data_IF_146519505185
#
_entry.id   IF_146519505185
#
_cell.length_a   1.000
_cell.length_b   1.000
_cell.length_c   1.000
_cell.angle_alpha   90.00
_cell.angle_beta   90.00
_cell.angle_gamma   90.00
#
_symmetry.space_group_name_H-M   'P 1'
#
loop_
_entity.id
_entity.type
_entity.pdbx_description
1 polymer ?
#
# COMPACT_ATOMS: atom_id res chain seq x y z
N UNK A 1 41.63 11.60 -7.71
CA UNK A 1 40.61 10.68 -6.20
C UNK A 1 40.23 11.13 -5.87
N UNK A 2 38.53 11.20 -6.18
CA UNK A 2 37.46 11.85 -5.41
C UNK A 2 36.59 11.25 -5.87
N UNK A 3 36.09 10.52 -6.12
CA UNK A 3 34.29 9.92 -6.49
C UNK A 3 33.13 10.98 -5.76
N UNK A 4 32.17 11.69 -6.94
CA UNK A 4 31.04 12.09 -5.78
C UNK A 4 30.37 11.14 -6.13
N UNK A 5 29.77 10.79 -4.43
CA UNK A 5 28.13 9.92 -5.04
C UNK A 5 27.25 10.52 -4.84
N UNK A 6 26.55 10.36 -5.79
CA UNK A 6 25.11 10.72 -5.92
C UNK A 6 24.03 9.64 -4.66
N UNK A 7 23.44 10.58 -4.20
CA UNK A 7 22.84 10.19 -3.10
C UNK A 7 21.06 10.35 -3.64
N UNK A 8 21.00 8.79 -4.07
CA UNK A 8 19.54 8.82 -4.01
C UNK A 8 18.00 8.94 -3.07
N UNK A 9 17.05 9.83 -3.35
CA UNK A 9 16.55 9.97 -2.43
C UNK A 9 15.49 8.99 -2.73
N UNK A 10 14.90 8.37 -1.65
CA UNK A 10 13.49 7.76 -1.66
C UNK A 10 12.49 8.43 -1.53
N UNK A 11 11.33 8.68 -2.23
CA UNK A 11 10.10 9.07 -2.22
C UNK A 11 8.91 8.18 -1.87
N UNK A 12 8.19 8.14 -1.16
CA UNK A 12 6.81 7.53 -0.69
C UNK A 12 5.71 8.46 -1.02
N UNK A 13 4.97 7.80 -2.00
CA UNK A 13 3.45 8.34 -2.61
C UNK A 13 2.55 7.77 -1.95
N UNK A 14 1.80 9.17 -1.78
CA UNK A 14 0.38 8.99 -0.64
C UNK A 14 -0.42 9.79 -1.80
N UNK A 15 -1.29 9.65 -2.53
CA UNK A 15 -2.32 10.19 -3.16
C UNK A 15 -3.60 10.08 -2.67
N UNK A 16 -4.15 10.66 -2.19
CA UNK A 16 -5.90 11.55 -2.41
C UNK A 16 -6.01 12.13 -3.82
N UNK A 17 -7.37 11.95 -4.29
CA UNK A 17 -7.92 12.26 -5.50
C UNK A 17 -8.94 13.42 -4.81
N UNK A 18 -8.73 14.63 -5.78
CA UNK A 18 -9.62 15.52 -5.25
C UNK A 18 -11.05 15.39 -5.85
N UNK A 19 -11.84 15.48 -5.48
CA UNK A 19 -13.37 16.23 -6.18
C UNK A 19 -13.51 17.04 -7.46
N UNK A 20 -13.88 17.20 -8.35
CA UNK A 20 -14.38 17.57 -9.25
C UNK A 20 -15.38 17.24 -10.22
N UNK A 21 -17.03 17.66 -9.99
CA UNK A 21 -18.12 17.61 -11.05
C UNK A 21 -17.85 18.00 -12.42
N UNK A 22 -17.75 17.69 -13.29
CA UNK A 22 -18.21 18.18 -14.38
C UNK A 22 -19.06 17.21 -15.31
N UNK A 23 -20.36 17.23 -15.82
CA UNK A 23 -21.23 16.37 -16.25
C UNK A 23 -20.78 16.74 -17.87
N UNK A 24 -20.76 15.70 -18.78
CA UNK A 24 -20.82 16.04 -20.35
C UNK A 24 -21.68 15.42 -21.43
N UNK A 25 -22.64 15.03 -21.42
CA UNK A 25 -22.81 13.94 -22.49
C UNK A 25 -22.37 13.65 -24.28
N UNK A 26 -21.51 13.01 -24.85
CA UNK A 26 -21.65 12.61 -26.41
C UNK A 26 -21.92 11.37 -26.99
N UNK A 27 -22.39 10.94 -28.02
CA UNK A 27 -23.11 9.69 -28.42
C UNK A 27 -22.00 9.27 -29.05
N UNK A 28 -22.11 7.84 -29.27
CA UNK A 28 -22.53 7.11 -30.30
C UNK A 28 -21.09 6.47 -31.75
N UNK A 29 -20.10 5.93 -31.78
CA UNK A 29 -19.86 4.66 -31.77
C UNK A 29 -18.76 3.48 -32.01
N UNK A 30 -19.12 2.53 -31.53
CA UNK A 30 -17.82 1.13 -31.96
C UNK A 30 -17.38 0.76 -30.63
N UNK A 31 -18.37 -0.47 -29.52
CA UNK A 31 -17.68 -1.48 -28.73
C UNK A 31 -18.10 -0.69 -27.27
N UNK A 32 -18.98 -0.58 -26.66
CA UNK A 32 -19.63 -0.41 -25.75
C UNK A 32 -19.30 -1.69 -24.27
N UNK A 33 -17.68 -0.86 -23.74
CA UNK A 33 -17.08 -1.23 -22.42
C UNK A 33 -17.81 0.02 -21.93
N UNK A 34 -18.83 -0.39 -20.60
CA UNK A 34 -19.97 0.93 -19.68
C UNK A 34 -18.54 1.21 -19.61
N UNK A 35 -18.00 2.67 -19.90
CA UNK A 35 -17.38 3.35 -18.61
C UNK A 35 -17.66 3.27 -17.39
N UNK A 36 -16.87 2.82 -16.61
CA UNK A 36 -16.95 2.64 -15.07
C UNK A 36 -16.06 4.03 -14.73
N UNK A 37 -17.37 4.49 -14.22
CA UNK A 37 -16.70 6.22 -13.84
C UNK A 37 -15.92 5.66 -12.23
N UNK A 38 -15.09 5.41 -12.33
CA UNK A 38 -14.50 5.03 -10.96
C UNK A 38 -14.20 6.93 -10.17
N UNK A 39 -14.87 6.73 -9.54
CA UNK A 39 -15.10 8.15 -8.71
C UNK A 39 -14.34 8.17 -8.14
N UNK A 40 -13.58 7.48 -7.09
CA UNK A 40 -12.57 7.09 -6.31
C UNK A 40 -12.03 5.77 -6.07
N UNK A 41 -10.70 5.44 -5.74
CA UNK A 41 -9.90 4.16 -5.24
C UNK A 41 -9.63 4.75 -4.01
N UNK A 42 -10.42 4.55 -3.10
CA UNK A 42 -9.47 4.61 -1.95
C UNK A 42 -8.40 2.86 -1.47
N UNK A 43 -7.05 3.00 -1.72
CA UNK A 43 -6.32 2.18 -1.35
C UNK A 43 -6.48 2.11 0.76
N UNK A 44 -7.30 1.15 1.38
CA UNK A 44 -7.17 1.20 2.57
C UNK A 44 -5.81 0.27 2.99
N UNK A 45 -4.80 0.80 3.06
CA UNK A 45 -4.14 -0.87 3.67
C UNK A 45 -4.09 -0.50 5.15
N UNK A 46 -4.99 -2.00 5.69
CA UNK A 46 -5.04 -2.59 6.90
C UNK A 46 -3.91 -2.66 7.29
N UNK A 47 -3.04 -2.16 8.27
CA UNK A 47 -2.30 -2.16 9.21
C UNK A 47 -2.63 -3.27 9.91
N UNK A 48 -3.81 -3.23 10.53
CA UNK A 48 -4.55 -3.77 11.75
C UNK A 48 -4.40 -5.35 11.09
N UNK A 49 -3.61 -6.14 11.46
CA UNK A 49 -3.44 -7.70 11.86
C UNK A 49 -2.36 -8.09 12.35
N UNK A 50 -1.42 -7.18 12.36
CA UNK A 50 0.01 -7.29 12.92
C UNK A 50 0.04 -7.69 14.22
N UNK A 51 -0.77 -6.94 15.20
CA UNK A 51 -0.66 -7.10 16.52
C UNK A 51 -1.30 -8.19 17.36
N UNK A 52 -2.15 -9.09 16.44
CA UNK A 52 -2.93 -10.39 17.34
C UNK A 52 -2.58 -11.07 17.07
N UNK A 53 -1.70 -11.64 16.08
CA UNK A 53 -1.93 -12.84 15.42
C UNK A 53 -0.64 -13.54 16.32
N UNK A 54 0.47 -12.85 16.86
CA UNK A 54 1.23 -13.25 17.33
C UNK A 54 1.01 -13.54 19.05
N UNK A 55 0.22 -13.63 19.35
CA UNK A 55 -0.68 -14.30 20.90
C UNK A 55 -1.52 -15.38 20.71
N UNK A 56 -1.74 -16.38 19.31
CA UNK A 56 -2.09 -17.19 18.80
C UNK A 56 -3.97 -17.24 19.67
N UNK A 57 -4.50 -15.93 19.12
CA UNK A 57 -5.94 -16.11 19.25
C UNK A 57 -6.94 -16.16 17.64
N UNK A 58 -7.63 -16.95 17.76
CA UNK A 58 -8.28 -16.22 16.56
C UNK A 58 -8.57 -14.94 16.17
N UNK A 59 -8.95 -14.85 14.91
CA UNK A 59 -9.17 -13.87 13.29
C UNK A 59 -10.44 -13.07 14.87
N UNK A 60 -10.16 -12.14 15.32
CA UNK A 60 -10.82 -11.13 16.20
C UNK A 60 -12.41 -11.17 16.08
N UNK A 61 -13.13 -11.42 16.66
CA UNK A 61 -15.04 -11.53 16.85
C UNK A 61 -14.81 -9.90 16.75
N UNK A 62 -15.11 -9.64 15.05
CA UNK A 62 -14.59 -7.98 14.36
C UNK A 62 -15.62 -7.33 14.31
N UNK A 63 -16.34 -6.90 15.74
CA UNK A 63 -17.51 -5.24 15.58
C UNK A 63 -16.68 -4.50 15.08
N UNK A 64 -15.21 -4.07 15.43
CA UNK A 64 -14.66 -2.92 14.85
C UNK A 64 -14.19 -2.81 13.26
N UNK A 65 -13.50 -4.36 12.91
CA UNK A 65 -12.93 -4.25 11.64
C UNK A 65 -14.75 -4.16 10.60
N UNK A 66 -15.61 -5.01 11.24
CA UNK A 66 -16.80 -4.78 10.42
C UNK A 66 -17.83 -3.27 10.40
N UNK A 67 -17.04 -2.86 11.55
CA UNK A 67 -17.41 -1.33 11.46
C UNK A 67 -16.92 0.00 10.54
N UNK A 68 -15.82 -0.74 10.24
CA UNK A 68 -14.66 0.04 9.50
C UNK A 68 -15.05 0.21 8.53
N UNK A 69 -15.45 -1.34 8.04
CA UNK A 69 -16.09 -1.61 6.57
C UNK A 69 -17.11 -1.12 5.99
N UNK A 70 -18.25 -0.94 7.02
CA UNK A 70 -19.50 -0.78 6.82
C UNK A 70 -19.56 0.76 6.35
N UNK A 71 -18.50 1.92 7.21
CA UNK A 71 -18.57 2.84 6.85
C UNK A 71 -17.48 3.28 6.13
N UNK A 72 -16.69 2.52 5.38
CA UNK A 72 -16.25 2.61 4.04
C UNK A 72 -17.48 2.54 3.01
N UNK A 73 -17.69 1.64 2.99
CA UNK A 73 -18.66 1.13 2.21
C UNK A 73 -20.37 1.84 1.97
N UNK A 74 -20.84 2.36 3.67
CA UNK A 74 -21.39 3.29 3.04
C UNK A 74 -20.98 4.68 2.15
N UNK A 75 -19.90 4.79 2.25
CA UNK A 75 -18.79 6.29 1.72
C UNK A 75 -18.63 6.26 0.50
N UNK A 76 -18.22 5.18 -0.11
CA UNK A 76 -17.17 4.95 -1.43
C UNK A 76 -17.57 3.61 -2.14
N UNK A 77 -18.17 3.49 -3.63
CA UNK A 77 -18.82 2.93 -4.17
C UNK A 77 -17.53 1.41 -4.81
N UNK A 78 -16.05 1.80 -4.70
CA UNK A 78 -15.23 1.21 -5.07
C UNK A 78 -14.18 0.79 -3.65
N UNK A 79 -13.90 0.04 -3.22
CA UNK A 79 -13.07 0.06 -2.35
C UNK A 79 -12.06 -1.61 -2.77
N UNK A 80 -10.51 -1.34 -2.16
CA UNK A 80 -9.42 -1.84 -2.04
C UNK A 80 -8.72 -2.03 -1.23
N UNK A 81 -9.01 -3.33 -0.42
CA UNK A 81 -8.08 -3.57 0.87
C UNK A 81 -6.84 -4.24 0.71
N UNK A 82 -6.10 -4.01 1.20
CA UNK A 82 -4.60 -4.87 0.63
C UNK A 82 -3.70 -4.68 2.31
N UNK A 83 -2.84 -5.44 2.50
CA UNK A 83 -2.37 -6.12 3.97
C UNK A 83 -1.93 -7.32 4.19
N UNK A 84 -1.10 -7.90 5.25
CA UNK A 84 -1.00 -8.70 5.39
C UNK A 84 -1.91 -9.45 6.77
N UNK A 85 -2.34 -10.28 6.50
CA UNK A 85 -3.86 -10.68 7.24
C UNK A 85 -3.31 -12.05 8.12
N UNK A 86 -2.35 -12.53 7.60
CA UNK A 86 -1.71 -14.09 8.52
C UNK A 86 -2.42 -15.31 8.27
N UNK A 87 -3.70 -15.32 7.51
CA UNK A 87 -4.31 -16.25 6.82
C UNK A 87 -4.24 -16.73 5.61
N UNK A 88 -3.43 -17.96 5.65
CA UNK A 88 -3.01 -18.58 4.35
C UNK A 88 -4.37 -18.88 3.71
N UNK A 89 -4.50 -18.52 2.57
CA UNK A 89 -4.80 -18.35 1.28
C UNK A 89 -4.92 -19.43 0.51
N UNK A 90 -3.63 -20.19 0.27
CA UNK A 90 -3.53 -21.58 0.11
C UNK A 90 -4.21 -22.97 0.93
N UNK A 91 -4.29 -22.60 2.23
CA UNK A 91 -5.13 -23.62 3.06
C UNK A 91 -6.43 -23.56 3.03
N UNK A 92 -7.14 -24.37 3.07
CA UNK A 92 -8.43 -24.25 3.38
C UNK A 92 -8.59 -24.42 5.58
N UNK A 93 -9.31 -23.50 6.06
CA UNK A 93 -9.03 -23.36 7.04
C UNK A 93 -10.63 -22.52 7.51
N UNK A 94 -10.83 -22.50 9.03
CA UNK A 94 -11.76 -21.60 9.55
C UNK A 94 -11.82 -20.29 9.26
N UNK A 95 -10.66 -19.70 10.11
CA UNK A 95 -10.42 -18.50 9.30
C UNK A 95 -10.49 -17.90 8.09
N UNK A 96 -10.46 -18.72 6.91
CA UNK A 96 -10.09 -18.29 5.54
C UNK A 96 -11.83 -18.56 5.19
N UNK A 97 -12.42 -19.41 5.54
CA UNK A 97 -14.11 -19.67 5.61
C UNK A 97 -14.44 -18.01 6.03
N UNK A 98 -14.17 -17.43 7.29
CA UNK A 98 -14.63 -16.42 7.94
C UNK A 98 -14.66 -15.35 7.01
N UNK A 99 -13.14 -15.40 6.65
CA UNK A 99 -12.98 -14.27 6.10
C UNK A 99 -13.67 -14.03 4.71
N UNK A 100 -13.56 -15.30 3.76
CA UNK A 100 -14.58 -15.38 2.74
C UNK A 100 -15.65 -14.50 2.72
N UNK A 101 -16.57 -15.51 4.50
CA UNK A 101 -18.31 -14.60 4.89
C UNK A 101 -17.87 -13.23 4.92
N UNK A 102 -17.19 -12.62 5.35
CA UNK A 102 -17.41 -10.92 5.16
C UNK A 102 -17.09 -10.56 4.12
N UNK A 103 -15.60 -11.00 3.37
CA UNK A 103 -15.85 -10.51 2.13
C UNK A 103 -17.01 -10.58 1.00
N UNK A 104 -17.76 -11.89 1.21
CA UNK A 104 -18.90 -11.86 0.55
C UNK A 104 -19.80 -10.75 0.94
N UNK A 105 -20.01 -10.67 2.07
CA UNK A 105 -21.44 -9.49 2.60
C UNK A 105 -20.86 -8.03 1.63
N UNK A 106 -19.48 -7.92 1.40
CA UNK A 106 -19.19 -6.83 1.07
C UNK A 106 -19.15 -6.78 -0.51
N UNK A 107 -19.51 -7.69 -1.30
CA UNK A 107 -18.87 -7.82 -2.53
C UNK A 107 -17.72 -8.19 -2.84
N UNK A 108 -16.87 -8.01 -2.15
CA UNK A 108 -15.81 -8.33 -2.60
C UNK A 108 -14.54 -9.80 -2.67
N UNK A 109 -14.23 -9.78 -3.43
CA UNK A 109 -13.08 -11.03 -3.76
C UNK A 109 -11.32 -10.57 -3.69
N UNK A 110 -11.05 -11.74 -2.90
CA UNK A 110 -9.80 -12.01 -2.45
C UNK A 110 -8.74 -12.29 -3.71
N UNK A 111 -7.98 -11.30 -4.52
CA UNK A 111 -7.37 -11.39 -5.69
C UNK A 111 -6.17 -12.51 -5.30
N UNK A 112 -5.53 -12.69 -4.66
CA UNK A 112 -4.61 -13.52 -4.05
C UNK A 112 -4.65 -15.34 -4.58
N UNK A 113 -3.96 -15.70 -5.50
CA UNK A 113 -4.16 -17.02 -5.91
C UNK A 113 -2.98 -17.48 -5.66
N UNK A 114 -2.01 -16.50 -5.85
CA UNK A 114 -0.36 -17.58 -5.22
C UNK A 114 0.71 -17.46 -4.14
N UNK A 115 1.30 -17.73 -3.96
CA UNK A 115 2.20 -17.67 -2.25
C UNK A 115 2.58 -15.80 -2.46
N UNK A 116 2.46 -15.60 -1.65
CA UNK A 116 2.88 -14.09 -1.30
C UNK A 116 4.30 -14.23 0.43
N UNK A 117 4.07 -15.22 0.57
CA UNK A 117 5.74 -15.55 1.17
C UNK A 117 5.99 -16.58 0.66
N UNK A 118 7.17 -16.67 1.00
CA UNK A 118 8.51 -18.02 0.69
C UNK A 118 9.67 -17.51 2.11
N UNK A 119 9.63 -18.48 2.63
CA UNK A 119 10.20 -18.36 3.83
C UNK A 119 11.48 -19.82 3.90
N UNK A 120 12.51 -19.57 3.75
CA UNK A 120 13.55 -20.71 4.30
C UNK A 120 13.95 -20.82 5.69
N UNK A 121 14.51 -21.74 6.32
CA UNK A 121 14.99 -21.56 7.64
C UNK A 121 16.06 -22.29 7.43
N UNK A 122 16.48 -21.65 8.59
CA UNK A 122 18.37 -21.97 8.90
C UNK A 122 18.44 -23.98 8.29
N UNK A 123 17.43 -24.65 8.76
CA UNK A 123 17.62 -25.84 8.69
C UNK A 123 17.84 -26.53 7.41
N UNK A 124 17.20 -25.33 6.35
CA UNK A 124 16.83 -25.99 4.99
C UNK A 124 15.32 -26.16 4.91
N UNK A 125 14.41 -25.97 6.29
CA UNK A 125 12.74 -26.10 5.50
C UNK A 125 12.36 -24.86 4.70
N UNK A 126 11.59 -25.19 3.57
CA UNK A 126 10.79 -24.36 2.83
C UNK A 126 9.49 -24.13 3.45
N UNK A 127 8.93 -23.01 3.27
CA UNK A 127 7.53 -22.53 3.84
C UNK A 127 7.07 -21.80 2.49
N UNK A 128 5.92 -22.01 1.75
CA UNK A 128 5.18 -21.59 1.13
C UNK A 128 3.71 -21.19 1.67
N UNK A 129 3.42 -19.47 1.41
CA UNK A 129 2.49 -19.28 2.19
C UNK A 129 1.42 -18.32 1.52
N UNK A 130 0.39 -18.08 1.32
CA UNK A 130 -0.19 -16.75 0.54
C UNK A 130 -1.11 -15.89 2.28
N UNK A 131 -0.48 -15.03 2.75
CA UNK A 131 -1.01 -14.75 3.91
C UNK A 131 -0.91 -13.42 3.91
N UNK A 132 -1.20 -12.52 2.52
CA UNK A 132 -1.19 -11.50 2.29
C UNK A 132 -2.60 -11.14 1.26
N UNK A 133 -3.43 -10.15 1.60
CA UNK A 133 -4.62 -10.10 1.05
C UNK A 133 -4.66 -8.87 0.11
N UNK A 134 -5.39 -9.39 -1.56
CA UNK A 134 -5.61 -8.10 -1.92
C UNK A 134 -7.38 -8.13 -2.13
N UNK A 135 -8.27 -7.34 -1.22
CA UNK A 135 -9.55 -7.77 -1.87
C UNK A 135 -10.10 -6.65 -2.02
N UNK A 136 -11.60 -6.47 -3.06
CA UNK A 136 -11.44 -5.58 -3.66
C UNK A 136 -13.19 -5.86 -4.09
N UNK A 137 -14.13 -4.98 -4.31
CA UNK A 137 -15.37 -5.03 -4.89
C UNK A 137 -15.08 -4.38 -6.66
N UNK A 138 -14.42 -4.19 -7.06
CA UNK A 138 -14.41 -3.82 -8.57
C UNK A 138 -14.28 -5.02 -9.98
N UNK A 139 -14.82 -5.20 -10.30
CA UNK A 139 -15.25 -5.73 -11.65
C UNK A 139 -13.81 -6.54 -11.98
N UNK A 140 -13.73 -8.12 -11.99
CA UNK A 140 -12.47 -8.50 -12.29
C UNK A 140 -11.80 -8.62 -13.64
N UNK A 141 -12.70 -8.15 -14.56
CA UNK A 141 -12.54 -7.69 -16.23
C UNK A 141 -11.75 -6.41 -16.28
N UNK A 142 -11.84 -5.75 -15.13
CA UNK A 142 -10.53 -4.36 -14.92
C UNK A 142 -8.99 -4.75 -14.29
N UNK A 143 -9.09 -5.65 -13.30
CA UNK A 143 -8.13 -6.42 -12.68
C UNK A 143 -6.98 -7.30 -12.77
N UNK A 144 -6.15 -7.07 -12.87
CA UNK A 144 -4.80 -7.72 -12.88
C UNK A 144 -3.78 -7.41 -11.56
N UNK A 145 -3.76 -9.03 -10.93
CA UNK A 145 -2.74 -9.05 -9.63
C UNK A 145 -1.66 -9.98 -10.44
N UNK A 146 -0.16 -9.26 -9.54
CA UNK A 146 0.61 -11.01 -10.01
C UNK A 146 1.58 -10.18 -8.58
N UNK A 147 2.57 -11.21 -7.66
CA UNK A 147 3.22 -11.45 -6.98
C UNK A 147 5.05 -11.68 -7.51
N UNK A 148 5.54 -10.43 -7.08
CA UNK A 148 6.92 -10.27 -7.54
C UNK A 148 7.83 -10.23 -6.11
N UNK A 149 9.05 -10.92 -6.59
CA UNK A 149 9.98 -11.50 -5.41
C UNK A 149 10.61 -9.66 -5.60
N UNK A 150 10.44 -9.24 -4.56
CA UNK A 150 11.50 -7.74 -4.55
C UNK A 150 13.00 -7.64 -3.64
N UNK A 151 13.21 -8.93 -3.41
CA UNK A 151 14.91 -9.30 -2.68
C UNK A 151 14.63 -8.35 -1.46
N UNK A 152 14.15 -8.09 -1.04
CA UNK A 152 13.74 -7.02 0.71
C UNK A 152 13.25 -8.17 1.05
N UNK A 153 12.94 -9.04 1.68
CA UNK A 153 12.57 -10.11 2.61
C UNK A 153 12.05 -11.24 2.30
N UNK A 154 11.43 -12.01 2.87
CA UNK A 154 10.59 -13.23 2.84
C UNK A 154 9.32 -12.86 1.94
N UNK A 155 8.40 -12.29 2.34
CA UNK A 155 7.19 -11.68 1.75
C UNK A 155 7.71 -11.13 -0.24
N UNK A 156 6.68 -11.47 -0.95
CA UNK A 156 6.36 -11.34 -2.47
C UNK A 156 5.82 -10.02 -2.52
N UNK A 157 5.81 -9.20 -3.11
CA UNK A 157 5.54 -7.58 -3.22
C UNK A 157 4.13 -8.14 -4.15
N UNK A 158 3.17 -7.33 -3.73
CA UNK A 158 2.15 -7.51 -4.86
C UNK A 158 1.95 -6.21 -6.03
N UNK A 159 1.76 -6.61 -7.25
CA UNK A 159 1.50 -5.46 -8.09
C UNK A 159 -0.21 -5.65 -8.72
N UNK A 160 -1.11 -4.58 -8.24
CA UNK A 160 -2.69 -4.77 -8.37
C UNK A 160 -2.32 -3.44 -9.76
N UNK A 161 -2.60 -4.12 -10.92
CA UNK A 161 -2.96 -3.34 -11.94
C UNK A 161 -4.81 -3.23 -12.08
N UNK A 162 -5.03 -1.77 -12.40
CA UNK A 162 -6.56 -1.69 -12.22
C UNK A 162 -6.53 -0.94 -13.63
N UNK A 163 -7.43 -1.01 -14.37
CA UNK A 163 -8.15 -0.32 -15.88
C UNK A 163 -9.05 0.14 -15.26
N UNK A 164 -8.96 1.70 -15.40
CA UNK A 164 -9.93 2.52 -15.01
C UNK A 164 -10.88 3.05 -16.35
N UNK A 165 -10.89 2.27 -17.12
CA UNK A 165 -11.37 2.67 -18.64
C UNK A 165 -10.93 4.32 -19.05
N UNK A 166 -10.15 5.25 -18.14
CA UNK A 166 -9.93 6.56 -18.92
C UNK A 166 -9.11 6.79 -20.07
N UNK A 167 -9.43 7.18 -20.97
CA UNK A 167 -8.62 7.69 -22.13
C UNK A 167 -7.64 8.36 -22.17
N UNK A 168 -6.39 8.55 -22.81
CA UNK A 168 -5.61 9.66 -22.63
C UNK A 168 -6.19 11.03 -22.84
N UNK A 169 -7.16 10.91 -23.56
CA UNK A 169 -7.82 11.88 -23.78
C UNK A 169 -9.02 12.82 -22.53
N UNK A 170 -9.18 11.74 -21.73
CA UNK A 170 -9.94 11.88 -20.89
C UNK A 170 -9.01 12.65 -19.31
N UNK A 171 -8.15 12.59 -19.43
CA UNK A 171 -6.87 13.16 -18.37
C UNK A 171 -6.49 14.40 -18.92
N UNK A 172 -7.55 15.25 -18.74
CA UNK A 172 -7.34 16.69 -18.91
C UNK A 172 -6.39 17.03 -18.00
N UNK A 173 -4.82 17.61 -18.89
CA UNK A 173 -3.48 17.38 -18.05
C UNK A 173 -3.57 18.77 -17.35
N UNK A 174 -3.90 18.76 -16.02
CA UNK A 174 -4.32 19.93 -15.06
C UNK A 174 -2.88 19.19 -14.18
N UNK A 175 -2.16 20.10 -13.46
CA UNK A 175 -0.79 19.76 -12.88
C UNK A 175 -1.46 18.80 -11.89
N UNK A 176 -1.03 17.95 -11.48
CA UNK A 176 -1.75 17.02 -10.12
C UNK A 176 -0.91 17.70 -9.17
N UNK A 177 -1.19 17.83 -8.01
CA UNK A 177 -0.66 18.36 -6.47
C UNK A 177 -0.62 17.00 -6.32
N UNK A 178 0.90 16.53 -5.82
CA UNK A 178 0.13 15.27 -5.00
C UNK A 178 1.00 15.86 -3.49
N UNK A 179 0.51 15.33 -2.61
CA UNK A 179 0.82 15.55 -0.73
C UNK A 179 2.12 14.20 -0.75
N UNK A 180 3.02 14.91 -0.42
CA UNK A 180 4.51 14.05 0.06
C UNK A 180 4.96 14.39 1.32
N UNK A 181 5.87 13.32 2.00
CA UNK A 181 6.83 14.01 2.89
C UNK A 181 7.92 13.54 2.96
N UNK A 182 8.74 15.19 3.10
CA UNK A 182 9.96 15.51 3.00
C UNK A 182 10.43 14.29 4.14
N UNK A 183 11.34 13.58 3.73
CA UNK A 183 11.76 12.33 4.32
C UNK A 183 13.26 12.39 4.26
N UNK A 184 13.88 13.44 4.08
CA UNK A 184 15.39 13.97 3.56
C UNK A 184 16.11 13.70 4.94
N UNK A 185 17.78 13.33 4.61
CA UNK A 185 18.59 13.40 5.89
C UNK A 185 18.40 14.56 6.79
N UNK A 186 18.50 15.60 6.26
CA UNK A 186 18.29 16.83 7.28
C UNK A 186 16.71 17.28 8.14
N UNK A 187 15.86 16.57 7.40
CA UNK A 187 14.38 16.26 7.99
C UNK A 187 14.65 14.84 9.52
N UNK A 188 15.43 14.08 8.76
CA UNK A 188 15.91 12.91 10.23
C UNK A 188 16.61 13.29 11.11
N UNK A 189 17.78 14.42 10.70
CA UNK A 189 18.56 14.92 11.37
C UNK A 189 17.59 15.77 12.99
N UNK A 190 16.91 16.72 12.26
CA UNK A 190 15.71 17.37 12.82
C UNK A 190 14.87 16.53 13.77
N UNK A 191 14.29 15.18 12.99
CA UNK A 191 13.40 14.08 14.06
C UNK A 191 13.85 13.82 15.47
N UNK A 192 15.77 13.55 15.30
CA UNK A 192 16.27 12.82 16.26
C UNK A 192 16.77 14.39 17.03
N UNK A 193 16.96 15.65 16.41
CA UNK A 193 17.28 16.45 17.59
C UNK A 193 15.74 16.78 18.44
N UNK A 194 14.70 16.66 17.44
CA UNK A 194 13.79 16.95 18.55
C UNK A 194 13.54 15.95 19.75
N UNK A 195 13.21 14.17 19.11
CA UNK A 195 13.39 13.20 20.61
C UNK A 195 14.26 13.64 21.00
N UNK A 196 15.73 13.72 20.76
CA UNK A 196 16.56 13.78 22.15
C UNK A 196 15.88 15.14 23.09
N UNK A 197 15.58 16.15 22.71
CA UNK A 197 14.98 17.03 23.37
C UNK A 197 13.94 17.12 24.13
N UNK A 198 12.99 16.20 23.78
CA UNK A 198 11.88 15.88 24.24
C UNK A 198 11.80 15.94 25.63
N UNK A 199 10.41 16.42 26.25
CA UNK A 199 10.88 15.92 27.33
C UNK A 199 9.71 14.76 27.83
N UNK A 200 10.86 13.73 28.83
CA UNK A 200 9.90 12.43 28.70
C UNK A 200 10.08 12.44 30.51
N UNK A 201 9.80 13.25 31.18
CA UNK A 201 9.32 13.01 32.48
C UNK A 201 8.16 12.38 32.78
N UNK A 202 7.19 13.54 32.14
CA UNK A 202 5.71 13.22 31.85
C UNK A 202 5.25 11.73 32.19
N UNK A 203 6.01 11.04 31.09
CA UNK A 203 6.04 9.80 30.58
C UNK A 203 5.77 8.56 32.01
N UNK A 204 6.74 8.84 33.21
CA UNK A 204 6.77 8.28 34.23
C UNK A 204 5.54 8.83 35.54
N UNK A 205 4.86 9.57 34.74
CA UNK A 205 4.32 10.55 35.97
C UNK A 205 2.48 9.51 35.72
N UNK A 206 2.16 8.55 35.11
CA UNK A 206 1.27 8.15 34.51
C UNK A 206 1.04 6.92 35.50
N UNK A 207 0.03 6.49 35.78
CA UNK A 207 -0.14 5.71 36.25
C UNK A 207 -0.64 4.51 35.30
N UNK A 208 -1.41 4.01 34.68
CA UNK A 208 -1.80 3.44 33.26
C UNK A 208 -0.82 3.29 32.54
N UNK A 209 -0.31 2.41 31.92
CA UNK A 209 0.46 2.10 30.33
C UNK A 209 -0.46 2.48 29.40
N UNK A 210 -1.52 2.61 29.37
CA UNK A 210 -2.26 2.66 28.09
C UNK A 210 -2.10 4.13 27.60
N UNK A 211 -2.20 5.14 29.09
CA UNK A 211 -1.99 6.82 28.77
C UNK A 211 -0.62 7.30 28.60
N UNK A 212 0.56 5.78 29.37
CA UNK A 212 2.12 6.32 28.89
C UNK A 212 2.27 6.09 27.85
N UNK A 213 1.60 5.15 27.15
CA UNK A 213 1.90 4.54 25.21
C UNK A 213 0.66 5.68 24.44
N UNK A 214 0.14 5.99 25.05
CA UNK A 214 -0.80 7.64 24.01
C UNK A 214 0.20 8.77 24.34
N UNK A 215 0.98 8.91 25.38
CA UNK A 215 1.67 10.12 25.64
C UNK A 215 2.58 10.07 24.66
N UNK A 216 3.41 8.90 24.73
CA UNK A 216 4.29 8.77 24.27
C UNK A 216 4.32 8.32 22.57
N UNK A 217 3.55 7.80 22.05
CA UNK A 217 3.25 7.97 20.68
C UNK A 217 2.82 9.12 20.29
N UNK A 218 2.02 10.23 20.83
CA UNK A 218 1.59 11.24 20.54
C UNK A 218 2.66 12.29 20.19
N UNK A 219 3.85 12.10 21.22
CA UNK A 219 5.10 13.04 21.62
C UNK A 219 5.95 12.55 20.35
N UNK A 220 6.22 11.32 19.65
CA UNK A 220 7.24 10.89 18.66
C UNK A 220 6.60 11.73 17.30
N UNK A 221 5.05 11.15 17.61
CA UNK A 221 4.50 11.79 16.11
C UNK A 221 4.44 13.28 15.60
N UNK A 222 4.45 13.99 17.02
CA UNK A 222 4.35 15.66 16.65
C UNK A 222 5.75 15.60 16.25
N UNK A 223 6.97 15.09 17.09
CA UNK A 223 7.97 15.16 16.32
C UNK A 223 8.40 15.09 15.20
N UNK A 224 7.88 14.29 14.46
CA UNK A 224 7.86 13.39 13.04
C UNK A 224 7.34 14.13 12.28
N UNK A 225 6.04 14.92 12.44
CA UNK A 225 5.16 15.66 11.85
C UNK A 225 5.78 17.27 11.46
N UNK A 226 6.30 17.84 12.72
CA UNK A 226 7.25 18.48 12.29
C UNK A 226 8.72 18.81 11.57
N UNK A 227 9.10 17.39 11.74
CA UNK A 227 10.32 17.81 10.95
C UNK A 227 9.83 17.18 9.43
N UNK A 228 9.44 16.27 9.15
CA UNK A 228 8.79 15.76 8.37
C UNK A 228 7.43 16.22 7.65
N UNK A 229 6.85 17.35 7.50
CA UNK A 229 5.99 17.90 7.22
C UNK A 229 5.21 17.55 5.77
N UNK A 230 3.87 17.41 5.45
CA UNK A 230 3.75 17.29 4.79
C UNK A 230 3.77 18.70 3.38
N UNK A 231 4.32 18.47 2.25
CA UNK A 231 4.17 18.80 1.19
C UNK A 231 3.20 19.08 -0.04
N UNK A 232 2.67 19.58 -0.51
CA UNK A 232 2.27 19.72 -2.18
C UNK A 232 3.41 19.83 -3.19
N UNK A 233 3.64 18.98 -3.49
CA UNK A 233 4.39 19.36 -4.53
C UNK A 233 3.32 18.82 -6.19
N UNK A 234 3.38 20.06 -7.23
CA UNK A 234 3.12 19.79 -8.23
C UNK A 234 3.77 19.05 -9.33
N UNK A 235 3.08 17.39 -9.65
CA UNK A 235 3.95 16.94 -10.55
C UNK A 235 3.90 17.45 -11.62
N UNK A 236 4.67 17.72 -12.34
CA UNK A 236 4.41 18.11 -13.89
C UNK A 236 4.49 16.77 -14.51
N UNK A 237 3.69 16.49 -15.10
CA UNK A 237 3.05 15.46 -16.21
C UNK A 237 4.12 15.05 -16.40
N UNK A 238 4.81 13.64 -16.13
CA UNK A 238 5.94 13.06 -16.21
C UNK A 238 5.91 11.99 -17.77
N UNK A 239 5.36 12.82 -18.53
CA UNK A 239 6.25 12.03 -20.37
C UNK A 239 7.33 12.49 -20.11
N UNK A 240 8.24 12.21 -19.16
CA UNK A 240 9.44 11.86 -19.39
C UNK A 240 9.67 11.07 -21.15
N UNK A 241 10.36 11.89 -21.52
CA UNK A 241 10.45 11.78 -22.89
C UNK A 241 11.99 10.26 -22.97
N UNK A 242 11.52 9.22 -23.96
CA UNK A 242 11.83 7.69 -23.71
C UNK A 242 13.59 8.02 -23.04
N UNK A 243 13.35 7.21 -22.19
CA UNK A 243 14.89 7.66 -21.66
C UNK A 243 15.38 6.40 -22.76
N UNK A 244 16.50 7.32 -23.30
CA UNK A 244 17.21 6.28 -24.48
C UNK A 244 17.90 5.25 -23.53
N UNK A 245 18.61 5.22 -22.12
CA UNK A 245 19.62 4.61 -21.71
C UNK A 245 18.99 3.49 -20.92
N UNK A 246 17.65 3.17 -20.64
CA UNK A 246 16.78 1.85 -20.46
C UNK A 246 16.47 0.82 -21.86
N UNK A 247 17.47 0.37 -22.79
CA UNK A 247 17.12 -0.25 -23.39
C UNK A 247 17.11 -1.82 -23.50
N UNK A 248 16.67 -2.53 -24.22
CA UNK A 248 16.47 -3.78 -23.91
C UNK A 248 17.53 -5.06 -23.17
N UNK A 249 18.85 -4.18 -23.40
CA UNK A 249 20.05 -5.14 -22.63
C UNK A 249 20.16 -4.71 -21.46
N UNK A 250 19.10 -3.72 -20.97
CA UNK A 250 19.77 -3.45 -19.75
C UNK A 250 18.58 -4.05 -19.03
N UNK A 251 17.36 -4.01 -19.58
CA UNK A 251 16.09 -5.27 -19.13
C UNK A 251 16.50 -6.81 -18.80
N UNK A 252 17.13 -7.36 -20.57
CA UNK A 252 17.65 -8.35 -20.05
C UNK A 252 18.84 -9.06 -19.15
N UNK A 253 20.19 -8.11 -18.87
CA UNK A 253 20.85 -8.26 -17.86
C UNK A 253 20.22 -8.15 -16.53
N UNK A 254 19.49 -7.33 -16.32
CA UNK A 254 18.59 -7.32 -14.84
C UNK A 254 18.33 -8.55 -14.81
N UNK A 255 17.39 -9.05 -15.65
CA UNK A 255 16.93 -10.52 -15.19
C UNK A 255 17.74 -11.42 -15.24
N UNK A 256 18.86 -11.67 -16.04
CA UNK A 256 19.94 -12.57 -15.63
C UNK A 256 20.77 -12.53 -14.20
N UNK A 257 20.95 -11.65 -13.85
CA UNK A 257 21.27 -11.21 -13.05
C UNK A 257 20.24 -11.74 -11.54
N UNK A 258 18.96 -11.45 -11.63
CA UNK A 258 18.19 -11.73 -10.66
C UNK A 258 17.81 -13.39 -10.87
N UNK A 259 18.35 -13.75 -12.14
CA UNK A 259 18.57 -15.61 -12.50
C UNK A 259 19.31 -16.35 -11.95
N UNK A 260 20.68 -15.77 -11.68
CA UNK A 260 21.79 -16.07 -10.92
C UNK A 260 22.11 -16.72 -9.78
N UNK A 261 21.81 -15.92 -8.86
CA UNK A 261 21.77 -15.68 -7.51
C UNK A 261 21.13 -17.02 -7.25
N UNK A 262 19.75 -17.77 -7.44
CA UNK A 262 19.14 -18.69 -6.65
C UNK A 262 18.40 -19.71 -8.03
N UNK A 263 19.94 -20.71 -8.37
CA UNK A 263 19.48 -22.10 -8.13
C UNK A 263 19.30 -22.89 -6.56
#
# INVERSE_FOLDING_TARGET
>A
MGSTESKEEKEVIITQAGNSRGTTNTSEFGGKYNSMEIIGVVLVCFLIALLHMETGRTFPKDEDNERALNKLYEKYDHIILVGDINIDALKTSINLDLMSDILDAYKMINLIDKPTRIFTNKFGDRSVSAIDCVATNLPVSCLSCCSVQPNLGDHLAQILDVGLGITAEDVDCCPQSIEMRSIGASNIKEFKYRLDNNDWCSLYTHSNVDDATEEFMSSVLWCFEVSCPVKQKKVLSTRAPNQEWINDDVKTSSNELRNLFWR
#
